data_IF_037845419138
#
_entry.id   IF_037845419138
#
_cell.length_a   1.000
_cell.length_b   1.000
_cell.length_c   1.000
_cell.angle_alpha   90.00
_cell.angle_beta   90.00
_cell.angle_gamma   90.00
#
_symmetry.space_group_name_H-M   'P 1'
#
loop_
_entity.id
_entity.type
_entity.pdbx_description
1 polymer ?
#
# COMPACT_ATOMS: atom_id res chain seq x y z
N UNK A 1 -15.83 -5.63 -20.74
CA UNK A 1 -14.40 -6.07 -21.13
C UNK A 1 -14.54 -7.40 -21.13
N UNK A 2 -13.90 -7.68 -22.85
CA UNK A 2 -13.88 -9.39 -22.59
C UNK A 2 -12.63 -10.14 -21.72
N UNK A 3 -12.70 -11.31 -21.38
CA UNK A 3 -12.07 -11.66 -20.36
C UNK A 3 -10.35 -11.84 -20.74
N UNK A 4 -10.11 -12.56 -22.18
CA UNK A 4 -9.03 -11.75 -22.93
C UNK A 4 -8.27 -10.53 -22.61
N UNK A 5 -9.29 -9.26 -22.79
CA UNK A 5 -8.78 -8.12 -22.78
C UNK A 5 -8.46 -7.77 -21.47
N UNK A 6 -9.07 -8.00 -20.43
CA UNK A 6 -8.54 -8.24 -18.90
C UNK A 6 -6.88 -8.51 -18.70
N UNK A 7 -7.18 -9.86 -19.12
CA UNK A 7 -6.07 -10.76 -18.63
C UNK A 7 -4.80 -10.10 -19.61
N UNK A 8 -4.72 -9.86 -20.69
CA UNK A 8 -3.79 -8.66 -21.39
C UNK A 8 -3.13 -7.81 -20.70
N UNK A 9 -3.73 -7.08 -20.29
CA UNK A 9 -3.80 -5.87 -19.73
C UNK A 9 -3.13 -5.87 -18.52
N UNK A 10 -3.40 -7.14 -18.08
CA UNK A 10 -2.76 -7.46 -16.33
C UNK A 10 -0.94 -7.84 -16.98
N UNK A 11 -1.10 -8.85 -17.96
CA UNK A 11 0.29 -9.10 -18.14
C UNK A 11 0.79 -7.99 -18.67
N UNK A 12 0.38 -6.93 -19.45
CA UNK A 12 1.00 -5.88 -20.13
C UNK A 12 2.15 -5.10 -18.82
N UNK A 13 0.74 -4.78 -17.40
CA UNK A 13 1.28 -4.44 -16.62
C UNK A 13 2.18 -4.92 -15.77
N UNK A 14 2.20 -6.41 -15.72
CA UNK A 14 3.92 -7.28 -14.95
C UNK A 14 5.35 -7.23 -15.92
N UNK A 15 4.69 -7.02 -17.35
CA UNK A 15 5.83 -6.70 -17.73
C UNK A 15 6.64 -5.74 -17.68
N UNK A 16 6.19 -4.74 -16.97
CA UNK A 16 7.02 -3.26 -15.91
C UNK A 16 7.98 -3.84 -15.39
N UNK A 17 9.09 -3.07 -15.00
CA UNK A 17 10.53 -3.29 -14.05
C UNK A 17 10.54 -3.35 -12.87
N UNK A 18 8.95 -2.72 -12.85
CA UNK A 18 9.35 -3.15 -11.00
C UNK A 18 8.39 -4.23 -10.30
N UNK A 19 8.32 -5.48 -11.63
CA UNK A 19 7.20 -6.53 -11.26
C UNK A 19 8.81 -7.54 -11.36
N UNK A 20 8.78 -8.94 -10.63
CA UNK A 20 9.53 -10.06 -10.40
C UNK A 20 9.11 -10.99 -10.91
N UNK A 21 8.64 -11.70 -11.79
CA UNK A 21 8.10 -13.49 -11.57
C UNK A 21 9.01 -14.44 -10.63
N UNK A 22 8.06 -14.91 -9.77
CA UNK A 22 9.26 -16.28 -8.56
C UNK A 22 8.87 -16.99 -8.88
N UNK A 23 9.77 -17.79 -8.68
CA UNK A 23 10.06 -19.25 -9.18
C UNK A 23 9.49 -20.09 -7.73
N UNK A 24 9.11 -19.61 -6.98
CA UNK A 24 8.84 -20.24 -5.81
C UNK A 24 7.89 -19.18 -5.00
N UNK A 25 6.50 -20.27 -4.50
CA UNK A 25 5.74 -19.62 -3.21
C UNK A 25 6.96 -18.95 -2.47
N UNK A 26 6.57 -17.62 -2.04
CA UNK A 26 7.47 -16.76 -0.36
C UNK A 26 6.62 -17.33 0.88
N UNK A 27 5.26 -17.99 0.67
CA UNK A 27 4.42 -17.48 1.51
C UNK A 27 4.64 -18.07 2.87
N UNK A 28 5.51 -19.30 3.15
CA UNK A 28 5.99 -20.25 4.39
C UNK A 28 7.27 -19.10 4.88
N UNK A 29 8.09 -18.44 3.56
CA UNK A 29 9.44 -17.96 4.51
C UNK A 29 9.01 -17.13 4.89
N UNK A 30 7.91 -16.05 4.48
CA UNK A 30 7.73 -14.61 5.02
C UNK A 30 6.51 -14.48 5.76
N UNK A 31 6.31 -15.80 6.58
CA UNK A 31 4.81 -16.06 7.37
C UNK A 31 6.20 -16.76 8.55
N UNK A 32 7.31 -16.98 8.32
CA UNK A 32 8.33 -17.77 9.48
C UNK A 32 9.09 -15.92 9.37
N UNK A 33 9.60 -15.59 8.89
CA UNK A 33 10.17 -14.28 9.13
C UNK A 33 9.15 -13.10 9.64
N UNK A 34 8.08 -13.07 9.56
CA UNK A 34 6.87 -12.74 10.50
C UNK A 34 7.09 -12.40 11.72
N UNK A 35 6.73 -13.78 11.94
CA UNK A 35 6.10 -14.60 13.06
C UNK A 35 7.90 -14.31 14.24
N UNK A 36 8.84 -14.41 13.53
CA UNK A 36 10.14 -14.30 14.29
C UNK A 36 10.60 -12.90 14.63
N UNK A 37 9.84 -12.12 13.91
CA UNK A 37 10.20 -10.58 14.43
C UNK A 37 9.03 -10.08 15.28
N UNK A 38 7.87 -10.75 14.90
CA UNK A 38 6.54 -10.58 16.27
C UNK A 38 7.41 -11.47 17.61
N UNK A 39 7.72 -12.14 17.65
CA UNK A 39 8.11 -12.82 18.94
C UNK A 39 9.30 -12.03 19.40
N UNK A 40 9.98 -11.04 18.53
CA UNK A 40 11.20 -10.03 19.46
C UNK A 40 10.48 -9.38 19.61
N UNK A 41 9.80 -8.60 19.41
CA UNK A 41 8.42 -7.43 19.83
C UNK A 41 7.76 -7.77 21.15
N UNK A 42 7.46 -6.36 21.70
CA UNK A 42 6.40 -6.71 22.46
C UNK A 42 5.12 -7.58 22.66
N UNK A 43 4.54 -8.26 23.81
CA UNK A 43 4.17 -9.16 24.42
C UNK A 43 3.10 -9.00 23.25
N UNK A 44 2.15 -7.74 23.63
CA UNK A 44 0.99 -7.84 22.42
C UNK A 44 1.17 -7.92 20.86
N UNK A 45 2.28 -8.32 20.59
CA UNK A 45 2.59 -8.75 18.65
C UNK A 45 2.33 -10.01 18.80
N UNK A 46 2.54 -10.61 20.37
CA UNK A 46 1.73 -12.03 19.74
C UNK A 46 0.60 -12.53 19.34
N UNK A 47 -0.14 -11.77 19.67
CA UNK A 47 -1.81 -11.85 19.04
C UNK A 47 -1.39 -11.44 17.07
N UNK A 48 -0.65 -10.97 16.68
CA UNK A 48 -0.25 -10.75 15.42
C UNK A 48 0.34 -11.78 14.60
N UNK A 49 0.36 -13.14 15.27
CA UNK A 49 1.49 -13.89 14.24
C UNK A 49 0.03 -14.65 13.73
N UNK A 50 1.07 -14.95 12.58
CA UNK A 50 0.17 -15.29 11.18
C UNK A 50 -0.25 -16.58 11.71
N UNK A 51 -1.93 -17.40 11.63
CA UNK A 51 -2.19 -18.38 11.17
C UNK A 51 -2.94 -18.76 10.37
N UNK A 52 -1.87 -19.98 9.33
CA UNK A 52 -2.46 -20.50 8.10
C UNK A 52 -2.98 -19.41 7.10
N UNK A 53 -1.30 -18.88 6.70
CA UNK A 53 -1.43 -17.29 5.83
C UNK A 53 -1.68 -18.46 4.27
N UNK A 54 -1.93 -17.51 3.73
CA UNK A 54 -2.51 -17.76 2.14
C UNK A 54 -1.73 -16.45 1.38
N UNK A 55 -1.04 -17.15 0.23
CA UNK A 55 -0.92 -15.96 -0.55
C UNK A 55 -1.67 -14.66 -1.11
N UNK A 56 -1.21 -13.62 -0.93
CA UNK A 56 -2.19 -12.33 -1.08
C UNK A 56 -2.72 -12.64 -3.31
N UNK A 57 -3.75 -12.11 -3.50
CA UNK A 57 -3.92 -12.14 -4.89
C UNK A 57 -3.99 -10.67 -5.39
N UNK A 58 -3.37 -10.97 -6.84
CA UNK A 58 -3.95 -10.26 -7.45
C UNK A 58 -4.85 -9.72 -8.34
N UNK A 59 -5.71 -8.52 -8.60
CA UNK A 59 -6.88 -8.82 -9.31
C UNK A 59 -7.26 -6.72 -9.91
N UNK A 60 -7.36 -6.31 -11.13
CA UNK A 60 -7.44 -5.78 -11.23
C UNK A 60 -9.51 -5.10 -11.66
N UNK A 61 -9.63 -4.23 -11.13
CA UNK A 61 -10.72 -3.15 -11.32
C UNK A 61 -10.89 -2.46 -12.81
N UNK A 62 -11.74 -2.48 -13.40
CA UNK A 62 -11.92 -1.87 -14.71
C UNK A 62 -12.13 0.08 -14.34
N UNK A 63 -11.48 1.01 -15.04
CA UNK A 63 -12.01 2.50 -14.58
C UNK A 63 -12.64 3.00 -16.04
N UNK A 64 -14.06 1.70 -15.82
CA UNK A 64 -14.78 2.07 -17.13
C UNK A 64 -15.20 3.76 -17.40
N UNK A 65 -14.78 5.25 -16.37
CA UNK A 65 -14.73 6.75 -16.88
C UNK A 65 -13.24 6.56 -17.38
N UNK A 66 -12.48 5.94 -17.96
CA UNK A 66 -11.57 6.43 -18.76
C UNK A 66 -11.33 5.28 -20.04
N UNK A 67 -11.18 6.44 -21.02
CA UNK A 67 -10.92 5.74 -22.40
C UNK A 67 -9.79 4.70 -22.19
N UNK A 68 -10.08 3.68 -23.19
CA UNK A 68 -9.34 2.07 -23.06
C UNK A 68 -9.50 1.42 -21.71
N UNK A 69 -10.13 2.04 -20.80
CA UNK A 69 -11.11 1.25 -19.93
C UNK A 69 -9.80 0.53 -19.13
N UNK A 70 -8.71 0.83 -18.57
CA UNK A 70 -7.32 0.61 -17.97
C UNK A 70 -7.51 0.18 -16.90
N UNK A 71 -7.06 -0.94 -16.02
CA UNK A 71 -7.04 -1.49 -15.15
C UNK A 71 -6.59 -0.90 -13.84
N UNK A 72 -7.34 -0.76 -12.31
CA UNK A 72 -6.51 -0.61 -11.40
C UNK A 72 -6.48 -1.72 -10.58
N UNK A 73 -4.79 -2.22 -10.46
CA UNK A 73 -4.50 -3.12 -9.90
C UNK A 73 -4.82 -3.24 -8.48
N UNK A 74 -5.50 -4.28 -8.02
CA UNK A 74 -5.48 -4.42 -6.36
C UNK A 74 -4.73 -5.78 -6.08
N UNK A 75 -4.01 -5.81 -4.83
CA UNK A 75 -3.60 -7.24 -3.93
C UNK A 75 -4.46 -7.21 -2.60
N UNK A 76 -5.16 -8.68 -3.02
CA UNK A 76 -5.86 -8.93 -2.10
C UNK A 76 -5.10 -9.63 -0.73
N UNK A 77 -4.64 -9.14 -0.06
CA UNK A 77 -4.02 -9.06 1.25
C UNK A 77 -4.60 -9.75 2.52
N UNK A 78 -5.76 -10.14 2.57
CA UNK A 78 -6.80 -11.25 3.64
C UNK A 78 -6.02 -11.73 3.83
N UNK A 79 -5.87 -12.73 5.16
CA UNK A 79 -4.90 -13.53 5.20
C UNK A 79 -3.53 -13.99 5.05
N UNK A 80 -3.06 -12.77 4.57
CA UNK A 80 -1.76 -12.67 3.82
C UNK A 80 -0.57 -13.04 5.30
N UNK A 81 0.81 -13.46 5.09
CA UNK A 81 1.15 -13.53 6.54
C UNK A 81 2.16 -11.77 6.45
N UNK A 82 1.13 -11.10 6.57
CA UNK A 82 1.71 -9.50 7.41
C UNK A 82 0.59 -9.05 7.73
N UNK A 83 -0.49 -9.33 7.05
CA UNK A 83 -2.11 -8.46 7.41
C UNK A 83 -2.51 -8.14 8.77
N UNK A 84 -2.21 -8.84 9.83
CA UNK A 84 -2.49 -8.76 10.56
C UNK A 84 -1.29 -7.73 11.27
N UNK A 85 -0.42 -7.71 10.76
CA UNK A 85 1.00 -7.05 11.21
C UNK A 85 0.46 -5.70 10.30
N UNK A 86 0.50 -5.56 9.25
CA UNK A 86 -0.07 -4.70 8.28
C UNK A 86 -1.15 -3.83 9.05
N UNK A 87 -2.40 -3.94 9.44
CA UNK A 87 -3.14 -3.54 10.11
C UNK A 87 -3.03 -2.88 11.55
N UNK A 88 -2.14 -3.67 12.44
CA UNK A 88 -1.87 -3.27 13.63
C UNK A 88 -0.81 -2.13 13.65
N UNK A 89 0.12 -2.03 12.48
CA UNK A 89 0.94 -0.93 11.95
C UNK A 89 0.36 0.22 11.55
N UNK A 90 -1.26 0.52 11.01
CA UNK A 90 -1.73 1.13 10.64
C UNK A 90 -2.39 2.07 11.80
N UNK A 91 -2.89 1.10 12.59
CA UNK A 91 -3.86 1.64 13.74
C UNK A 91 -2.63 2.62 14.77
N UNK A 92 -1.13 2.34 15.11
CA UNK A 92 -0.10 3.56 15.09
C UNK A 92 0.34 4.34 14.48
N UNK A 93 -0.11 4.38 13.30
CA UNK A 93 -0.05 5.09 11.94
C UNK A 93 -1.26 6.36 12.41
N UNK A 94 -2.91 5.66 12.38
CA UNK A 94 -3.58 6.68 12.67
C UNK A 94 -3.58 8.37 13.04
N UNK A 95 -3.49 8.19 14.42
CA UNK A 95 -2.92 9.31 15.48
C UNK A 95 -2.59 10.12 14.74
N UNK A 96 -0.97 9.86 14.50
CA UNK A 96 0.15 11.06 13.63
C UNK A 96 -0.59 11.70 12.17
N UNK A 97 -1.89 10.88 11.53
CA UNK A 97 -2.20 11.37 10.40
C UNK A 97 -3.67 12.53 10.55
N UNK A 98 -3.20 13.60 10.04
CA UNK A 98 -4.33 14.85 10.64
C UNK A 98 -3.69 15.72 11.10
N UNK A 99 -2.48 15.62 12.10
CA UNK A 99 -1.68 16.86 12.60
C UNK A 99 -1.47 17.74 11.68
N UNK A 100 -1.43 17.83 10.03
CA UNK A 100 -0.81 18.69 9.95
C UNK A 100 -2.11 19.92 9.31
N UNK A 101 -2.20 20.85 9.71
CA UNK A 101 -2.61 22.43 9.09
C UNK A 101 -2.83 22.05 7.30
N UNK A 102 -2.07 21.33 6.82
CA UNK A 102 -2.21 21.34 5.24
C UNK A 102 -3.50 19.83 5.07
N UNK A 103 -3.67 19.60 5.55
CA UNK A 103 -4.45 18.15 5.28
C UNK A 103 -6.35 19.49 5.34
N UNK A 104 -7.21 18.66 4.57
CA UNK A 104 -8.89 18.80 4.80
C UNK A 104 -9.09 17.37 4.87
N UNK A 105 -10.06 17.21 5.68
CA UNK A 105 -10.88 15.89 6.43
C UNK A 105 -11.46 15.61 5.30
N UNK A 106 -12.21 16.28 4.38
CA UNK A 106 -13.19 16.41 3.59
C UNK A 106 -14.13 17.49 2.44
N UNK A 107 -14.38 16.64 1.84
CA UNK A 107 -14.62 17.91 0.77
C UNK A 107 -15.95 18.40 0.94
N UNK A 108 -16.78 18.61 2.00
CA UNK A 108 -17.25 19.15 2.66
C UNK A 108 -16.82 20.62 3.36
N UNK A 109 -15.66 19.99 3.77
CA UNK A 109 -14.84 21.03 4.62
C UNK A 109 -14.33 21.92 3.92
N UNK A 110 -13.64 21.37 2.73
CA UNK A 110 -12.65 21.84 1.15
C UNK A 110 -13.70 22.96 0.95
N UNK A 111 -15.31 22.67 0.74
CA UNK A 111 -15.46 23.70 0.15
C UNK A 111 -16.08 24.81 0.32
N UNK A 112 -16.08 24.26 2.37
CA UNK A 112 -16.25 25.63 3.24
C UNK A 112 -15.21 26.25 2.98
N UNK A 113 -14.14 25.98 3.58
CA UNK A 113 -12.73 26.63 3.61
C UNK A 113 -13.04 27.81 2.41
N UNK A 114 -13.24 27.10 0.98
CA UNK A 114 -13.13 27.61 -0.38
C UNK A 114 -14.07 28.44 0.27
N UNK A 115 -15.19 28.63 0.30
CA UNK A 115 -16.20 30.09 0.42
C UNK A 115 -16.05 30.88 1.21
N UNK A 116 -15.30 30.57 2.08
CA UNK A 116 -14.43 31.61 3.37
C UNK A 116 -13.62 32.58 3.08
N UNK A 117 -12.40 32.06 1.93
CA UNK A 117 -11.24 32.81 1.21
C UNK A 117 -11.77 33.89 0.05
N UNK A 118 -11.53 35.16 0.61
CA UNK A 118 -11.70 36.17 -0.57
C UNK A 118 -10.48 36.08 -1.52
N UNK A 119 -10.95 36.12 -2.62
CA UNK A 119 -9.90 35.91 -3.79
C UNK A 119 -9.47 37.87 -4.49
N UNK A 120 -8.39 37.57 -4.99
CA UNK A 120 -8.16 39.39 -5.58
C UNK A 120 -8.46 38.83 -6.54
N UNK A 121 -8.28 39.77 -7.75
CA UNK A 121 -8.17 39.94 -9.11
C UNK A 121 -6.57 39.74 -9.34
N UNK A 122 -6.74 38.56 -9.98
CA UNK A 122 -5.61 37.75 -10.90
C UNK A 122 -5.26 36.66 -9.68
N UNK A 123 -5.96 36.54 -8.55
CA UNK A 123 -5.83 34.77 -8.41
C UNK A 123 -6.09 34.00 -9.07
N UNK A 124 -5.26 32.71 -9.07
CA UNK A 124 -5.43 31.55 -9.68
C UNK A 124 -5.30 30.46 -9.17
N UNK A 125 -6.78 29.71 -9.10
CA UNK A 125 -7.07 27.95 -8.56
C UNK A 125 -5.87 27.19 -9.55
N UNK A 126 -4.78 26.39 -8.36
CA UNK A 126 -4.42 25.29 -9.60
C UNK A 126 -4.89 24.36 -8.43
N UNK A 127 -4.41 23.06 -9.65
CA UNK A 127 -4.99 21.62 -9.00
C UNK A 127 -3.54 20.78 -9.67
N UNK A 128 -2.66 20.13 -8.76
CA UNK A 128 -1.77 18.96 -8.85
C UNK A 128 -2.35 17.78 -8.60
N UNK A 129 -1.99 16.85 -9.67
CA UNK A 129 -2.51 15.10 -9.40
C UNK A 129 -1.23 14.68 -9.26
N UNK A 130 -1.20 13.40 -8.22
CA UNK A 130 0.01 12.84 -8.20
C UNK A 130 -0.01 11.58 -9.05
N UNK A 131 1.32 11.33 -9.91
CA UNK A 131 1.14 10.19 -11.01
C UNK A 131 1.32 8.45 -9.85
N UNK A 132 0.94 7.99 -10.11
CA UNK A 132 1.24 6.70 -9.86
C UNK A 132 1.66 6.63 -7.81
N UNK A 133 0.94 7.19 -7.03
CA UNK A 133 1.08 7.36 -5.68
C UNK A 133 1.65 6.50 -5.30
N UNK A 134 1.05 4.90 -5.54
CA UNK A 134 1.60 3.77 -4.38
C UNK A 134 2.66 3.34 -5.25
N UNK A 135 3.14 3.41 -6.39
CA UNK A 135 4.29 3.12 -6.61
C UNK A 135 5.80 3.79 -6.47
N UNK A 136 5.38 5.22 -6.18
CA UNK A 136 6.43 6.04 -5.94
C UNK A 136 6.48 6.33 -4.79
N UNK A 137 6.37 6.11 -3.75
CA UNK A 137 6.13 6.51 -2.25
C UNK A 137 8.23 5.60 -1.88
N UNK A 138 8.38 7.33 -1.66
CA UNK A 138 9.82 6.85 -0.58
C UNK A 138 9.99 6.33 0.27
N UNK A 139 10.20 4.98 0.59
CA UNK A 139 10.75 4.06 1.28
C UNK A 139 11.12 4.20 2.18
N UNK A 140 12.54 4.66 2.11
CA UNK A 140 13.50 4.90 3.04
C UNK A 140 13.14 6.07 4.11
N UNK A 141 12.95 6.92 3.42
CA UNK A 141 12.74 8.46 3.52
C UNK A 141 11.45 8.23 4.84
N UNK A 142 10.46 7.92 4.67
CA UNK A 142 9.45 7.27 5.30
C UNK A 142 9.74 6.31 6.43
N UNK A 143 10.81 5.41 6.55
CA UNK A 143 10.99 4.59 7.44
C UNK A 143 11.76 5.37 8.42
N UNK A 144 12.48 6.42 7.71
CA UNK A 144 13.49 7.43 9.07
C UNK A 144 12.48 8.09 9.83
N UNK A 145 11.19 8.27 8.53
CA UNK A 145 10.15 9.53 9.74
C UNK A 145 9.53 8.67 10.46
N UNK A 146 9.20 7.22 10.42
CA UNK A 146 8.36 6.18 11.47
C UNK A 146 9.77 5.89 12.46
N UNK A 147 10.50 5.68 12.39
CA UNK A 147 11.76 5.90 13.59
C UNK A 147 12.06 6.97 14.21
N UNK A 148 12.01 8.18 13.97
CA UNK A 148 11.61 9.58 14.68
C UNK A 148 10.39 9.51 15.49
N UNK A 149 9.45 9.14 14.53
CA UNK A 149 7.90 9.30 15.38
C UNK A 149 7.59 8.71 16.17
N UNK A 150 7.73 6.95 16.09
CA UNK A 150 7.41 5.64 16.81
C UNK A 150 8.62 4.65 17.63
N UNK A 151 9.81 5.77 17.46
CA UNK A 151 11.10 4.94 18.09
C UNK A 151 11.57 3.71 16.86
N UNK A 152 12.85 3.66 17.41
CA UNK A 152 13.79 2.40 16.24
C UNK A 152 13.17 0.97 15.89
N UNK A 153 12.96 1.05 17.45
CA UNK A 153 11.85 -1.02 17.68
C UNK A 153 11.03 -1.42 16.76
N UNK A 154 9.82 -0.50 16.66
CA UNK A 154 9.14 -0.89 15.89
C UNK A 154 9.28 -0.60 13.93
N UNK A 155 10.96 -0.32 13.34
CA UNK A 155 11.18 0.42 12.54
C UNK A 155 11.32 -0.81 11.73
N UNK A 156 11.65 -2.13 12.09
CA UNK A 156 11.71 -3.60 11.33
C UNK A 156 10.62 -4.40 11.24
N UNK A 157 9.21 -3.82 12.01
CA UNK A 157 8.00 -4.31 11.32
C UNK A 157 7.36 -3.37 9.98
N UNK A 158 7.74 -2.35 10.34
CA UNK A 158 7.30 -1.57 9.36
C UNK A 158 8.03 -1.89 7.60
N UNK A 159 9.52 -1.97 8.01
CA UNK A 159 10.60 -2.22 6.76
C UNK A 159 9.91 -3.32 6.16
N UNK A 160 9.50 -4.73 7.37
CA UNK A 160 8.90 -6.04 6.58
C UNK A 160 7.67 -5.96 5.98
N UNK A 161 6.90 -5.28 6.76
CA UNK A 161 5.51 -5.17 5.79
C UNK A 161 5.62 -4.57 5.04
N UNK A 162 6.56 -3.41 4.49
CA UNK A 162 6.61 -2.04 3.49
C UNK A 162 7.03 -2.72 2.23
N UNK A 163 8.12 -3.81 2.54
CA UNK A 163 9.32 -5.26 1.63
C UNK A 163 8.91 -6.16 1.37
N UNK A 164 7.73 -6.70 2.17
CA UNK A 164 7.08 -8.06 1.87
C UNK A 164 6.24 -8.35 0.96
N UNK A 165 6.50 -7.26 -0.35
CA UNK A 165 5.05 -6.94 -1.60
C UNK A 165 5.18 -8.23 -2.79
N UNK A 166 4.35 -9.09 -2.37
CA UNK A 166 4.53 -10.42 -3.36
C UNK A 166 3.05 -10.15 -3.65
N UNK A 167 2.60 -11.65 -4.70
CA UNK A 167 1.26 -11.58 -5.31
C UNK A 167 0.85 -13.11 -5.97
N UNK A 168 -0.02 -14.00 -5.92
CA UNK A 168 -0.50 -14.55 -7.01
C UNK A 168 -1.49 -14.34 -8.31
N UNK A 169 -0.74 -14.16 -9.46
CA UNK A 169 -1.85 -14.61 -10.56
C UNK A 169 -1.82 -15.30 -11.21
N UNK A 170 -2.78 -16.06 -11.75
CA UNK A 170 -2.87 -17.18 -12.58
C UNK A 170 -1.81 -18.06 -12.57
N UNK A 171 -1.83 -18.61 -11.03
CA UNK A 171 -0.79 -19.59 -10.65
C UNK A 171 0.26 -19.17 -10.78
N UNK A 172 1.03 -18.34 -11.11
CA UNK A 172 2.16 -17.60 -10.75
C UNK A 172 2.42 -16.63 -9.87
N UNK A 173 3.75 -16.31 -9.26
CA UNK A 173 3.64 -15.82 -7.88
C UNK A 173 4.81 -14.41 -8.52
N UNK A 174 4.32 -13.53 -8.12
CA UNK A 174 5.42 -12.15 -8.52
C UNK A 174 5.51 -11.55 -7.23
N UNK A 175 6.60 -10.33 -7.39
CA UNK A 175 6.99 -9.59 -6.47
C UNK A 175 6.83 -8.18 -6.70
N UNK A 176 6.75 -7.33 -6.06
CA UNK A 176 7.44 -5.95 -6.62
C UNK A 176 8.50 -5.27 -5.88
N UNK A 177 9.47 -5.16 -6.58
CA UNK A 177 10.91 -4.31 -6.56
C UNK A 177 10.45 -2.77 -6.32
N UNK A 178 11.34 -2.23 -5.35
CA UNK A 178 10.91 -0.71 -4.67
C UNK A 178 12.36 0.02 -5.17
#
# INVERSE_FOLDING_TARGET
>A
MKNEDYHEKIRTMLNDSAYRELTRDPTEAITRKTSALLKKSAETCRSLIPQAAVPPRLYGLPKVHKEGIPLRPIVNGINSPTYLLARYLSKLLTPLIGESNRAVKNSAEFVTTLKQRKLDIGDMLVSFDVVSLFTKVPIQESLSLIEEKLGEEIAPLFRHALTSNYFLYQGKFFERSY
#
